data_IF_048404008796
#
_entry.id   IF_048404008796
#
_cell.length_a   1.000
_cell.length_b   1.000
_cell.length_c   1.000
_cell.angle_alpha   90.00
_cell.angle_beta   90.00
_cell.angle_gamma   90.00
#
_symmetry.space_group_name_H-M   'P 1'
#
loop_
_entity.id
_entity.type
_entity.pdbx_description
1 polymer ?
#
# COMPACT_ATOMS: atom_id res chain seq x y z
N UNK A 1 16.65 23.83 -20.32
CA UNK A 1 16.17 23.01 -21.58
C UNK A 1 15.70 21.82 -20.45
N UNK A 2 14.32 21.77 -20.21
CA UNK A 2 13.96 21.05 -18.74
C UNK A 2 14.08 19.30 -19.71
N UNK A 3 14.60 18.60 -19.83
CA UNK A 3 14.33 17.05 -19.57
C UNK A 3 13.16 16.55 -19.41
N UNK A 4 11.89 16.58 -20.30
CA UNK A 4 11.05 15.96 -20.39
C UNK A 4 11.65 13.95 -19.91
N UNK A 5 10.71 13.68 -18.77
CA UNK A 5 11.01 12.20 -18.13
C UNK A 5 10.86 11.17 -19.57
N UNK A 6 11.95 10.42 -19.94
CA UNK A 6 11.97 9.47 -20.80
C UNK A 6 11.42 8.27 -20.01
N UNK A 7 9.60 8.11 -20.63
CA UNK A 7 8.79 6.78 -19.87
C UNK A 7 9.75 5.76 -20.89
N UNK A 8 10.03 4.97 -19.83
CA UNK A 8 11.06 3.83 -20.22
C UNK A 8 9.93 2.75 -20.82
N UNK A 9 9.56 2.20 -21.33
CA UNK A 9 8.72 1.70 -22.58
C UNK A 9 8.40 0.00 -22.22
N UNK A 10 8.96 0.06 -20.76
CA UNK A 10 9.34 -1.40 -19.63
C UNK A 10 9.67 -0.75 -18.38
N UNK A 11 9.70 -0.94 -17.30
CA UNK A 11 9.89 -0.73 -15.96
C UNK A 11 10.57 -2.53 -15.60
N UNK A 12 11.92 -2.35 -15.46
CA UNK A 12 12.43 -3.48 -15.24
C UNK A 12 11.85 -4.14 -13.63
N UNK A 13 11.38 -4.82 -13.78
CA UNK A 13 10.94 -6.34 -11.99
C UNK A 13 12.11 -6.36 -11.23
N UNK A 14 12.54 -5.44 -10.61
CA UNK A 14 13.84 -5.43 -9.64
C UNK A 14 13.32 -4.65 -8.15
N UNK A 15 14.37 -4.80 -7.10
CA UNK A 15 13.94 -4.28 -5.99
C UNK A 15 13.10 -3.03 -6.01
N UNK A 16 13.78 -1.89 -6.51
CA UNK A 16 13.82 -0.96 -6.51
C UNK A 16 12.00 -0.73 -7.44
N UNK A 17 11.67 -1.22 -8.24
CA UNK A 17 10.00 -1.80 -8.74
C UNK A 17 9.38 -1.66 -7.82
N UNK A 18 9.87 -2.97 -7.49
CA UNK A 18 8.89 -3.31 -6.43
C UNK A 18 8.69 -2.52 -5.02
N UNK A 19 9.81 -2.00 -4.76
CA UNK A 19 9.64 -0.75 -3.31
C UNK A 19 8.69 0.06 -4.03
N UNK A 20 8.92 0.96 -5.48
CA UNK A 20 7.59 1.79 -5.77
C UNK A 20 6.14 1.24 -6.16
N UNK A 21 5.92 -0.15 -6.71
CA UNK A 21 4.76 -0.73 -6.77
C UNK A 21 4.37 -0.69 -5.06
N UNK A 22 4.93 -1.02 -3.90
CA UNK A 22 4.65 -0.77 -2.89
C UNK A 22 4.31 0.46 -2.04
N UNK A 23 4.87 1.00 -2.51
CA UNK A 23 4.91 2.89 -2.19
C UNK A 23 3.87 3.69 -3.17
N UNK A 24 3.80 3.14 -3.85
CA UNK A 24 2.06 3.92 -5.33
C UNK A 24 1.37 2.97 -4.56
N UNK A 25 0.93 1.44 -4.13
CA UNK A 25 -0.72 0.87 -3.11
C UNK A 25 -0.36 1.50 -1.99
N UNK A 26 0.19 1.78 -1.35
CA UNK A 26 0.29 2.43 -0.19
C UNK A 26 -0.10 4.19 -0.63
N UNK A 27 0.27 4.83 -1.27
CA UNK A 27 -0.59 5.97 -1.61
C UNK A 27 -1.70 5.87 -1.89
N UNK A 28 -2.52 4.51 -2.98
CA UNK A 28 -3.75 4.63 -3.13
C UNK A 28 -4.24 4.20 -1.95
N UNK A 29 -3.82 3.48 -1.21
CA UNK A 29 -4.62 3.30 0.11
C UNK A 29 -5.01 4.60 0.87
N UNK A 30 -3.77 5.13 1.14
CA UNK A 30 -3.83 6.77 1.65
C UNK A 30 -5.00 7.11 0.95
N UNK A 31 -4.91 7.71 -0.02
CA UNK A 31 -5.95 8.93 -1.00
C UNK A 31 -7.30 7.86 -0.94
N UNK A 32 -7.52 6.50 -0.58
CA UNK A 32 -8.47 5.88 -0.94
C UNK A 32 -9.72 6.32 0.55
N UNK A 33 -8.49 6.06 1.59
CA UNK A 33 -9.17 5.68 3.26
C UNK A 33 -9.56 7.98 3.05
N UNK A 34 -8.91 8.19 2.92
CA UNK A 34 -9.03 9.65 2.71
C UNK A 34 -10.43 9.93 2.28
N UNK A 35 -11.04 9.74 1.54
CA UNK A 35 -12.46 9.80 0.59
C UNK A 35 -13.56 8.67 1.67
N UNK A 36 -13.58 8.60 2.53
CA UNK A 36 -14.57 7.50 3.62
C UNK A 36 -15.04 7.97 4.19
N UNK A 37 -16.01 7.90 4.63
CA UNK A 37 -16.71 8.21 6.09
C UNK A 37 -15.45 7.70 7.13
N UNK A 38 -15.19 8.55 8.45
CA UNK A 38 -14.41 8.47 9.64
C UNK A 38 -14.85 6.89 10.09
N UNK A 39 -16.30 6.51 9.58
CA UNK A 39 -16.50 4.60 10.57
C UNK A 39 -15.70 4.03 9.23
N UNK A 40 -15.95 4.06 8.16
CA UNK A 40 -15.49 3.75 7.02
C UNK A 40 -13.58 3.31 6.93
N UNK A 41 -13.21 4.50 7.59
CA UNK A 41 -11.75 5.02 7.62
C UNK A 41 -11.30 3.83 8.32
N UNK A 42 -11.94 3.94 9.68
CA UNK A 42 -11.39 2.25 10.62
C UNK A 42 -11.99 1.26 10.02
N UNK A 43 -12.29 0.82 9.59
CA UNK A 43 -13.02 -0.17 9.03
C UNK A 43 -11.76 -0.73 8.31
N UNK A 44 -11.64 0.06 6.92
CA UNK A 44 -10.47 -0.52 5.97
C UNK A 44 -9.12 -0.62 6.32
N UNK A 45 -8.57 0.11 7.76
CA UNK A 45 -7.65 -0.10 8.55
C UNK A 45 -7.85 -1.32 8.79
N UNK A 46 -8.75 -1.51 9.70
CA UNK A 46 -8.82 -2.66 10.52
C UNK A 46 -8.86 -4.24 9.18
N UNK A 47 -9.19 -4.51 7.95
CA UNK A 47 -9.64 -5.21 7.18
C UNK A 47 -8.31 -5.56 7.09
N UNK A 48 -7.50 -4.52 6.59
CA UNK A 48 -6.00 -4.85 6.24
C UNK A 48 -5.18 -5.38 7.08
N UNK A 49 -5.40 -5.07 8.32
CA UNK A 49 -4.87 -6.09 9.64
C UNK A 49 -5.18 -7.53 9.75
N UNK A 50 -6.37 -7.58 9.50
CA UNK A 50 -7.04 -9.06 9.48
C UNK A 50 -6.34 -10.00 8.26
N UNK A 51 -6.60 -8.93 7.03
CA UNK A 51 -5.68 -9.91 5.67
C UNK A 51 -3.99 -10.32 5.96
N UNK A 52 -3.02 -9.20 6.96
CA UNK A 52 -2.20 -9.38 7.41
C UNK A 52 -2.02 -10.68 8.51
N UNK A 53 -2.59 -10.84 9.11
CA UNK A 53 -2.62 -12.16 10.04
C UNK A 53 -3.19 -13.05 9.92
N UNK A 54 -4.12 -13.26 8.43
CA UNK A 54 -4.47 -14.42 8.05
C UNK A 54 -2.69 -14.99 7.07
N UNK A 55 -2.15 -14.21 6.28
CA UNK A 55 -1.28 -14.53 5.90
C UNK A 55 -0.36 -14.99 6.32
N UNK A 56 0.12 -13.94 7.83
CA UNK A 56 1.07 -14.80 9.05
C UNK A 56 0.73 -15.90 9.58
N UNK A 57 -0.46 -16.58 9.23
CA UNK A 57 -1.19 -18.02 9.49
C UNK A 57 -0.85 -19.15 8.36
N UNK A 58 -0.89 -18.61 7.41
CA UNK A 58 -0.32 -19.42 6.70
C UNK A 58 1.07 -19.06 5.87
N UNK A 59 1.87 -18.69 6.71
CA UNK A 59 3.31 -19.07 6.43
C UNK A 59 4.08 -17.21 5.34
N UNK A 60 3.26 -16.96 4.93
CA UNK A 60 3.18 -15.34 4.08
C UNK A 60 3.75 -14.36 4.17
N UNK A 61 4.98 -14.52 4.87
CA UNK A 61 5.05 -13.33 5.76
C UNK A 61 5.52 -12.01 4.95
N UNK A 62 5.78 -12.38 3.51
CA UNK A 62 5.93 -10.98 2.49
C UNK A 62 4.91 -10.43 1.97
N UNK A 63 3.72 -10.98 1.86
CA UNK A 63 2.55 -10.41 1.98
C UNK A 63 1.94 -9.84 3.37
N UNK A 64 1.99 -10.57 4.15
CA UNK A 64 1.83 -9.77 5.34
C UNK A 64 2.20 -8.87 5.96
N UNK A 65 3.92 -8.45 5.71
CA UNK A 65 4.24 -7.21 5.65
C UNK A 65 3.68 -6.40 4.81
N UNK A 66 3.69 -6.65 3.51
CA UNK A 66 3.12 -5.55 2.61
C UNK A 66 1.70 -4.76 3.18
N UNK A 67 0.40 -6.07 3.71
CA UNK A 67 -1.03 -5.49 4.07
C UNK A 67 -0.23 -4.48 5.69
N UNK A 68 0.56 -5.09 6.09
CA UNK A 68 0.37 -3.85 7.44
C UNK A 68 1.28 -2.93 7.08
N UNK A 69 2.23 -2.77 5.96
CA UNK A 69 2.29 -1.43 5.48
C UNK A 69 0.94 -0.55 4.54
N UNK A 70 0.31 -1.06 4.39
CA UNK A 70 -0.97 -0.42 3.56
C UNK A 70 -1.83 -0.03 5.02
N UNK A 71 -2.00 -1.28 5.74
CA UNK A 71 -2.54 -0.49 6.90
C UNK A 71 -1.73 0.53 7.64
N UNK A 72 -0.78 0.94 8.01
CA UNK A 72 -0.27 1.84 8.57
C UNK A 72 -0.27 3.25 7.60
N UNK A 73 -0.58 2.81 6.47
CA UNK A 73 -1.18 4.23 5.16
C UNK A 73 -2.33 4.39 5.57
N UNK A 74 -2.98 3.34 5.62
CA UNK A 74 -4.31 3.31 6.01
C UNK A 74 -5.00 4.26 7.28
N UNK A 75 -4.15 4.23 8.46
CA UNK A 75 -4.39 4.33 9.69
C UNK A 75 -4.01 6.28 9.61
N UNK A 76 -2.46 6.50 8.74
CA UNK A 76 -1.88 8.09 8.58
C UNK A 76 -2.93 8.45 7.87
N UNK A 77 -3.49 7.64 7.20
CA UNK A 77 -4.88 9.00 6.04
C UNK A 77 -5.85 9.19 7.32
N UNK A 78 -6.26 8.42 8.21
CA UNK A 78 -7.80 8.53 8.98
C UNK A 78 -7.07 9.47 10.67
N UNK A 79 -6.15 10.06 10.45
CA UNK A 79 -5.76 11.41 11.41
C UNK A 79 -6.11 12.69 10.90
#
# INVERSE_FOLDING_TARGET
MSQEPRHATQIPLNADTVNAIVNALGAVVFATTRQLPPERQAALANDLAKLAKNEERRGDTTTETILLDLHRAAVAAAR
#
